data_IF_433751865351
#
_entry.id   IF_433751865351
#
_cell.length_a   1.000
_cell.length_b   1.000
_cell.length_c   1.000
_cell.angle_alpha   90.00
_cell.angle_beta   90.00
_cell.angle_gamma   90.00
#
_symmetry.space_group_name_H-M   'P 1'
#
loop_
_entity.id
_entity.type
_entity.pdbx_description
1 polymer ?
#
# COMPACT_ATOMS: atom_id res chain seq x y z
N UNK A 1 15.34 12.86 -6.56
CA UNK A 1 16.10 12.03 -6.90
C UNK A 1 15.41 10.80 -5.17
N UNK A 2 14.51 10.10 -5.61
CA UNK A 2 13.84 9.34 -4.17
C UNK A 2 13.27 8.41 -4.70
N UNK A 3 13.80 7.34 -5.80
CA UNK A 3 12.80 6.10 -6.26
C UNK A 3 13.89 4.81 -6.55
N UNK A 4 14.74 5.29 -6.05
CA UNK A 4 15.92 4.00 -6.10
C UNK A 4 16.08 3.35 -4.63
N UNK A 5 16.50 4.45 -3.66
CA UNK A 5 17.01 4.00 -2.29
C UNK A 5 15.96 3.59 -1.36
N UNK A 6 14.09 3.60 -1.69
CA UNK A 6 13.49 2.53 -0.76
C UNK A 6 13.45 1.35 -1.34
N UNK A 7 13.61 1.20 -2.40
CA UNK A 7 13.74 -0.46 -3.07
C UNK A 7 14.97 -1.23 -2.22
N UNK A 8 15.74 -0.47 -2.28
CA UNK A 8 17.28 -0.78 -1.45
C UNK A 8 17.10 -1.16 0.10
N UNK A 9 16.58 -0.40 0.86
CA UNK A 9 16.18 0.00 1.93
C UNK A 9 15.53 -1.56 2.42
N UNK A 10 14.72 -1.58 1.70
CA UNK A 10 13.50 -2.56 1.61
C UNK A 10 14.77 -4.37 1.97
N UNK A 11 15.43 -4.26 1.09
CA UNK A 11 16.32 -5.66 0.67
C UNK A 11 17.20 -5.70 2.09
N UNK A 12 17.33 -4.69 3.24
CA UNK A 12 17.71 -5.10 4.07
C UNK A 12 17.11 -4.74 5.76
N UNK A 13 15.91 -4.69 5.76
CA UNK A 13 14.96 -4.67 6.34
C UNK A 13 14.39 -5.61 6.58
N UNK A 14 14.52 -6.10 8.02
CA UNK A 14 13.85 -7.40 8.64
C UNK A 14 12.17 -7.16 9.06
N UNK A 15 11.44 -7.87 8.82
CA UNK A 15 10.18 -7.73 8.88
C UNK A 15 9.84 -8.88 9.94
N UNK A 16 9.26 -8.73 11.30
CA UNK A 16 9.34 -9.67 12.30
C UNK A 16 8.30 -8.95 13.71
N UNK A 17 7.09 -9.47 13.02
CA UNK A 17 5.98 -8.51 14.06
C UNK A 17 6.37 -9.90 15.39
N UNK A 18 6.51 -11.19 14.96
CA UNK A 18 6.54 -12.09 16.34
C UNK A 18 7.68 -13.05 15.61
N UNK A 19 7.51 -13.97 16.60
CA UNK A 19 8.71 -15.29 16.71
C UNK A 19 8.25 -16.53 15.59
N UNK A 20 6.74 -16.53 15.31
CA UNK A 20 6.44 -17.78 14.26
C UNK A 20 6.36 -16.68 12.86
N UNK A 21 6.90 -15.57 12.66
CA UNK A 21 6.67 -15.08 11.96
C UNK A 21 8.03 -15.35 10.63
N UNK A 22 7.85 -15.89 9.28
CA UNK A 22 8.67 -16.49 8.80
C UNK A 22 10.21 -14.97 8.37
N UNK A 23 11.25 -15.90 8.97
CA UNK A 23 12.34 -14.88 8.83
C UNK A 23 12.44 -14.36 7.11
N UNK A 24 12.40 -12.98 6.95
CA UNK A 24 12.07 -12.28 6.31
C UNK A 24 12.23 -11.05 5.73
N UNK A 25 12.95 -10.40 4.44
CA UNK A 25 13.13 -9.21 4.45
C UNK A 25 11.81 -8.21 3.79
N UNK A 26 11.88 -6.38 4.00
CA UNK A 26 10.50 -5.84 3.69
C UNK A 26 10.14 -6.30 1.94
N UNK A 27 11.57 -6.29 1.34
CA UNK A 27 11.38 -7.01 0.14
C UNK A 27 10.90 -8.01 -0.45
N UNK A 28 10.82 -8.96 0.69
CA UNK A 28 9.77 -10.53 0.34
C UNK A 28 8.75 -10.32 -0.20
N UNK A 29 7.66 -9.29 0.30
CA UNK A 29 6.66 -8.84 0.45
C UNK A 29 6.00 -8.09 -0.38
N UNK A 30 4.80 -8.35 -0.89
CA UNK A 30 3.74 -7.76 -1.47
C UNK A 30 2.86 -6.96 -0.75
N UNK A 31 3.63 -5.07 -1.07
CA UNK A 31 2.66 -3.87 -0.15
C UNK A 31 1.38 -3.61 -0.69
N UNK A 32 1.03 -3.09 0.39
CA UNK A 32 -0.91 -2.70 0.08
C UNK A 32 -0.95 -1.27 0.88
N UNK A 33 -0.76 -0.32 0.54
CA UNK A 33 -0.95 1.18 1.27
C UNK A 33 -2.50 1.13 2.37
N UNK A 34 -2.03 1.32 3.29
CA UNK A 34 -3.60 1.41 3.83
C UNK A 34 -4.23 2.70 3.67
N UNK A 35 -3.79 3.78 3.50
CA UNK A 35 -3.98 5.26 3.04
C UNK A 35 -4.37 5.26 1.67
N UNK A 36 -5.38 5.65 1.48
CA UNK A 36 -5.85 5.62 -0.05
C UNK A 36 -5.12 6.63 -1.15
N UNK A 37 -4.95 7.72 -0.19
CA UNK A 37 -3.54 8.76 -0.98
C UNK A 37 -1.99 8.53 -0.08
N UNK A 38 -1.36 8.00 -0.70
CA UNK A 38 -0.04 7.50 -0.22
C UNK A 38 0.91 8.31 -0.06
N UNK A 39 2.42 8.71 0.33
CA UNK A 39 3.16 10.02 0.06
C UNK A 39 3.67 8.76 -1.12
N UNK A 40 3.93 7.84 -1.44
CA UNK A 40 4.36 7.58 -2.72
C UNK A 40 3.50 8.20 -4.48
N UNK A 41 2.13 8.03 -3.81
CA UNK A 41 1.12 8.26 -4.88
C UNK A 41 1.15 10.04 -5.33
N UNK A 42 1.84 10.82 -4.29
CA UNK A 42 2.00 12.37 -4.40
C UNK A 42 3.07 12.41 -5.34
N UNK A 43 4.16 11.88 -4.54
CA UNK A 43 5.39 11.89 -5.84
C UNK A 43 4.91 11.45 -7.19
N UNK A 44 4.24 10.43 -7.07
CA UNK A 44 3.75 9.67 -8.43
C UNK A 44 2.79 10.33 -9.23
N UNK A 45 2.15 11.30 -8.88
CA UNK A 45 0.95 12.32 -9.62
C UNK A 45 1.58 13.60 -9.81
N UNK A 46 2.81 14.48 -8.74
CA UNK A 46 3.40 15.00 -9.07
C UNK A 46 4.75 14.89 -10.48
N UNK A 47 4.92 13.74 -10.71
CA UNK A 47 5.85 13.02 -11.66
C UNK A 47 7.29 13.33 -11.01
N UNK A 48 8.01 12.37 -11.77
CA UNK A 48 9.72 12.20 -11.70
C UNK A 48 10.17 11.71 -12.82
N UNK A 49 11.42 11.89 -12.93
CA UNK A 49 12.52 11.04 -14.06
C UNK A 49 11.54 10.19 -14.83
N UNK A 50 10.90 8.96 -14.28
CA UNK A 50 10.86 7.61 -14.06
C UNK A 50 9.13 7.76 -15.04
N UNK A 51 8.22 8.64 -14.25
CA UNK A 51 6.90 8.79 -14.39
C UNK A 51 6.24 10.25 -14.77
N UNK A 52 5.91 10.72 -15.79
CA UNK A 52 5.08 12.24 -15.99
C UNK A 52 3.53 12.10 -16.33
N UNK A 53 2.79 11.08 -16.25
CA UNK A 53 1.78 10.60 -16.61
C UNK A 53 0.48 11.39 -15.80
N UNK A 54 0.82 11.90 -14.34
CA UNK A 54 0.00 12.30 -13.46
C UNK A 54 -0.93 11.18 -12.82
N UNK A 55 -2.02 11.94 -12.40
CA UNK A 55 -3.06 10.71 -12.45
C UNK A 55 -3.77 10.17 -12.90
N UNK A 56 -3.90 10.51 -13.98
CA UNK A 56 -4.88 9.40 -15.17
C UNK A 56 -4.57 8.32 -15.39
N UNK A 57 -3.22 7.71 -15.79
CA UNK A 57 -2.73 6.77 -15.79
C UNK A 57 -2.89 5.11 -14.87
N UNK A 58 -3.16 6.16 -13.76
CA UNK A 58 -2.89 5.19 -12.53
C UNK A 58 -4.03 4.39 -11.89
N UNK A 59 -3.67 2.99 -11.45
CA UNK A 59 -4.66 2.14 -11.09
C UNK A 59 -4.43 2.03 -9.81
N UNK A 60 -5.49 2.11 -8.77
CA UNK A 60 -5.16 1.10 -7.52
C UNK A 60 -6.03 -0.28 -7.81
N UNK A 61 -5.45 -1.24 -7.24
CA UNK A 61 -5.54 -2.59 -6.87
C UNK A 61 -5.94 -2.79 -5.35
N UNK A 62 -7.03 -3.01 -5.14
CA UNK A 62 -7.25 -3.26 -3.52
C UNK A 62 -8.13 -4.75 -3.14
N UNK A 63 -7.43 -5.04 -2.72
CA UNK A 63 -7.76 -6.40 -1.56
C UNK A 63 -8.50 -5.92 -0.16
N UNK A 64 -8.71 -6.68 0.65
CA UNK A 64 -9.34 -6.80 1.67
C UNK A 64 -8.62 -7.31 2.26
N UNK A 65 -8.55 -6.90 3.85
CA UNK A 65 -7.67 -7.69 4.71
C UNK A 65 -8.03 -8.76 5.16
N UNK A 66 -10.00 -9.20 5.17
CA UNK A 66 -10.27 -10.16 5.74
C UNK A 66 -9.95 -11.38 4.56
N UNK A 67 -10.28 -10.95 2.94
CA UNK A 67 -9.80 -12.17 2.02
C UNK A 67 -8.63 -12.74 2.21
N UNK A 68 -7.37 -11.88 2.59
CA UNK A 68 -6.08 -12.51 2.85
C UNK A 68 -6.15 -13.47 4.00
N UNK A 69 -6.53 -13.10 5.28
CA UNK A 69 -6.83 -14.06 6.32
C UNK A 69 -7.17 -15.26 6.14
N UNK A 70 -8.47 -15.15 5.32
CA UNK A 70 -9.53 -16.15 4.70
C UNK A 70 -8.70 -16.96 3.88
N UNK A 71 -7.86 -16.86 3.55
CA UNK A 71 -7.43 -17.36 2.23
C UNK A 71 -5.70 -17.97 2.81
N UNK A 72 -5.56 -17.78 4.22
CA UNK A 72 -5.01 -18.03 4.74
C UNK A 72 -3.23 -18.03 4.44
N UNK A 73 -2.97 -16.95 3.92
CA UNK A 73 -1.46 -16.05 3.20
C UNK A 73 -1.03 -15.42 4.58
N UNK A 74 0.43 -15.52 4.37
CA UNK A 74 1.53 -14.69 5.68
C UNK A 74 0.78 -13.37 5.38
N UNK A 75 0.83 -12.68 6.40
CA UNK A 75 0.54 -11.16 6.42
C UNK A 75 1.02 -10.71 7.45
N UNK A 76 1.64 -9.14 7.76
CA UNK A 76 1.40 -8.28 8.86
C UNK A 76 1.26 -6.75 8.06
N UNK A 77 0.54 -6.30 9.33
CA UNK A 77 0.74 -4.97 9.12
C UNK A 77 2.05 -4.03 9.26
N UNK A 78 2.40 -2.98 8.87
CA UNK A 78 3.64 -2.45 9.43
C UNK A 78 2.79 -0.68 10.21
N UNK A 79 3.44 0.27 11.19
CA UNK A 79 2.92 1.17 11.86
C UNK A 79 3.17 2.61 10.28
N UNK A 80 3.55 1.87 9.46
CA UNK A 80 4.49 3.07 8.61
C UNK A 80 5.14 2.06 7.90
N UNK A 81 5.79 3.33 7.48
CA UNK A 81 6.84 3.03 5.47
C UNK A 81 7.70 1.47 5.88
N UNK A 82 7.41 0.23 5.51
CA UNK A 82 8.08 -0.89 5.95
C UNK A 82 9.54 -0.66 5.78
N UNK A 83 9.89 -0.25 4.94
CA UNK A 83 11.94 0.62 4.83
C UNK A 83 12.09 1.23 5.85
N UNK A 84 11.31 1.96 6.53
CA UNK A 84 11.84 3.17 7.49
C UNK A 84 12.23 2.37 8.76
N UNK A 85 13.44 3.01 9.74
CA UNK A 85 14.10 2.74 10.37
C UNK A 85 13.08 2.47 11.61
N UNK A 86 12.53 2.93 12.46
CA UNK A 86 11.49 2.89 13.16
C UNK A 86 10.34 2.12 13.32
N UNK A 87 9.56 1.62 12.26
CA UNK A 87 8.67 1.24 11.51
C UNK A 87 8.39 -0.04 12.54
N UNK A 88 7.79 -0.37 13.30
CA UNK A 88 6.79 -1.94 14.17
C UNK A 88 6.03 -2.43 13.08
N UNK A 89 5.79 -3.62 13.08
CA UNK A 89 5.22 -5.19 12.80
C UNK A 89 4.21 -5.74 13.68
N UNK A 90 3.00 -5.92 13.31
CA UNK A 90 2.12 -6.46 13.81
C UNK A 90 1.13 -7.80 12.95
N UNK A 91 0.66 -8.69 13.80
CA UNK A 91 -0.29 -9.75 12.84
C UNK A 91 -1.81 -9.30 13.49
N UNK A 92 -1.88 -8.67 14.76
CA UNK A 92 -3.51 -8.81 15.68
C UNK A 92 -4.31 -8.07 14.99
N UNK A 93 -5.09 -8.50 14.06
CA UNK A 93 -6.28 -7.70 13.12
C UNK A 93 -6.95 -6.61 14.44
N UNK A 94 -7.56 -7.46 15.86
CA UNK A 94 -8.25 -6.71 16.62
C UNK A 94 -7.81 -5.43 17.34
N UNK A 95 -6.38 -5.28 17.17
CA UNK A 95 -5.40 -3.90 17.60
C UNK A 95 -5.32 -3.18 16.45
N UNK A 96 -5.44 -3.39 15.22
CA UNK A 96 -4.68 -2.89 14.09
C UNK A 96 -5.51 -1.29 14.24
N UNK A 97 -6.83 -0.99 14.74
CA UNK A 97 -7.46 0.12 14.65
C UNK A 97 -6.21 1.18 16.13
N UNK A 98 -5.61 0.86 17.15
CA UNK A 98 -4.13 1.38 17.72
C UNK A 98 -3.07 1.40 17.03
N UNK A 99 -2.84 0.47 16.59
CA UNK A 99 -1.72 0.11 15.98
C UNK A 99 -1.09 1.28 14.69
N UNK A 100 -2.48 1.28 14.10
CA UNK A 100 -1.95 2.47 12.64
C UNK A 100 -2.89 3.61 13.02
N UNK A 101 -1.79 4.92 13.13
CA UNK A 101 -2.99 6.02 12.88
C UNK A 101 -3.96 6.60 12.18
N UNK A 102 -5.08 6.12 12.01
CA UNK A 102 -6.09 5.77 11.08
C UNK A 102 -6.63 7.57 10.74
N UNK A 103 -6.66 8.17 12.13
CA UNK A 103 -6.74 9.80 12.16
C UNK A 103 -5.71 10.14 11.12
N UNK A 104 -4.46 10.09 10.75
CA UNK A 104 -3.48 10.35 10.27
C UNK A 104 -3.63 9.90 8.71
N UNK A 105 -4.14 8.79 8.25
CA UNK A 105 -4.71 7.73 7.31
C UNK A 105 -5.98 8.73 6.33
N UNK A 106 -6.39 9.38 7.18
CA UNK A 106 -7.39 10.09 6.56
C UNK A 106 -7.46 11.66 6.63
N UNK A 107 -6.35 12.20 6.93
CA UNK A 107 -5.89 13.48 6.96
C UNK A 107 -5.68 14.19 5.04
N UNK A 108 -5.53 15.23 5.09
CA UNK A 108 -4.75 15.36 3.80
C UNK A 108 -3.61 16.00 3.98
N UNK A 109 -3.52 16.85 5.07
CA UNK A 109 -2.26 17.46 5.34
C UNK A 109 -1.31 16.38 6.01
N UNK A 110 -0.38 15.50 5.71
CA UNK A 110 0.06 14.68 7.08
C UNK A 110 1.72 14.94 6.61
N UNK A 111 2.10 16.20 5.97
CA UNK A 111 3.57 16.33 6.05
C UNK A 111 3.94 16.68 7.54
N UNK A 112 5.49 16.16 8.01
CA UNK A 112 6.24 16.23 9.25
C UNK A 112 6.20 17.60 9.69
N UNK A 113 5.94 17.64 11.51
CA UNK A 113 5.84 18.96 11.75
C UNK A 113 7.22 19.18 12.96
N UNK A 114 7.41 19.90 13.43
CA UNK A 114 8.43 19.75 14.79
C UNK A 114 7.77 19.14 15.93
N UNK A 115 7.03 19.32 16.01
CA UNK A 115 6.26 18.83 17.27
C UNK A 115 5.88 17.17 17.05
N UNK A 116 6.04 16.55 15.62
CA UNK A 116 5.36 15.34 15.40
C UNK A 116 5.99 14.75 13.85
N UNK A 117 7.58 14.33 14.07
CA UNK A 117 8.38 14.03 13.12
C UNK A 117 7.86 13.11 11.95
N UNK A 118 7.23 11.95 12.58
CA UNK A 118 7.04 11.05 12.10
C UNK A 118 6.03 10.50 10.75
N UNK A 119 5.24 12.29 10.78
CA UNK A 119 3.94 11.44 9.83
C UNK A 119 3.96 11.18 8.81
N UNK A 120 4.88 11.71 8.03
CA UNK A 120 4.92 10.98 6.55
C UNK A 120 5.18 9.26 6.18
N UNK A 121 5.66 8.94 7.45
CA UNK A 121 6.08 7.80 7.52
C UNK A 121 5.37 7.19 7.88
N UNK A 122 4.48 7.65 9.13
CA UNK A 122 3.00 6.76 9.29
C UNK A 122 2.32 7.20 8.37
N UNK A 123 1.95 7.94 7.95
CA UNK A 123 0.77 7.75 6.83
C UNK A 123 1.47 6.80 5.48
N UNK A 124 2.45 6.31 5.51
CA UNK A 124 2.81 5.38 4.75
C UNK A 124 2.79 3.98 5.22
N UNK A 125 2.04 3.46 6.28
CA UNK A 125 1.44 2.17 6.86
C UNK A 125 1.08 1.42 6.01
N UNK A 126 1.41 -0.18 5.68
CA UNK A 126 1.07 -0.93 4.78
C UNK A 126 0.87 -2.17 5.55
N UNK A 127 0.04 -2.92 4.76
CA UNK A 127 -0.64 -4.32 4.74
C UNK A 127 0.84 -4.76 3.82
N UNK A 128 1.80 -6.17 4.29
CA UNK A 128 2.30 -6.98 3.87
C UNK A 128 2.45 -8.17 3.80
N UNK A 129 2.10 -8.81 2.57
CA UNK A 129 1.45 -10.10 2.54
C UNK A 129 3.04 -10.82 2.26
N UNK A 130 2.98 -12.17 2.84
CA UNK A 130 4.58 -12.61 2.16
C UNK A 130 4.49 -13.37 0.80
N UNK A 131 5.47 -13.04 0.16
CA UNK A 131 5.52 -14.23 -1.16
C UNK A 131 5.08 -13.63 -2.23
N UNK A 132 3.25 -13.84 -2.54
CA UNK A 132 2.42 -13.59 -3.08
C UNK A 132 1.16 -13.08 -3.06
N UNK A 133 0.48 -12.38 -3.55
CA UNK A 133 -1.31 -12.59 -3.45
C UNK A 133 -1.73 -13.39 -4.49
N UNK A 134 -2.92 -14.08 -4.95
CA UNK A 134 -3.76 -14.70 -5.87
C UNK A 134 -4.17 -13.27 -6.10
N UNK A 135 -4.77 -12.81 -7.51
CA UNK A 135 -4.92 -11.80 -7.96
C UNK A 135 -6.47 -12.05 -8.11
N UNK A 136 -6.75 -13.10 -7.92
CA UNK A 136 -8.45 -13.17 -7.61
C UNK A 136 -8.72 -12.60 -6.48
N UNK A 137 -8.08 -12.15 -5.14
CA UNK A 137 -8.20 -11.49 -3.86
C UNK A 137 -7.97 -10.17 -3.87
N UNK A 138 -7.47 -9.48 -5.46
CA UNK A 138 -8.16 -8.11 -5.93
C UNK A 138 -9.59 -7.80 -6.03
N UNK A 139 -10.30 -7.10 -4.62
CA UNK A 139 -11.63 -7.21 -5.08
C UNK A 139 -12.43 -5.76 -5.45
N UNK A 140 -11.02 -5.22 -5.55
CA UNK A 140 -11.24 -3.97 -5.87
C UNK A 140 -10.12 -2.76 -6.88
N UNK A 141 -10.51 -2.41 -7.75
CA UNK A 141 -9.84 -1.59 -8.43
C UNK A 141 -10.73 -0.12 -9.02
N UNK A 142 -9.44 0.62 -8.73
CA UNK A 142 -10.11 2.17 -8.82
C UNK A 142 -9.15 2.85 -10.15
N UNK A 143 -9.87 3.57 -10.69
CA UNK A 143 -9.14 4.57 -11.56
C UNK A 143 -9.13 5.99 -11.73
N UNK A 144 -8.84 6.90 -11.93
CA UNK A 144 -8.86 8.48 -12.37
C UNK A 144 -9.91 8.88 -13.47
N UNK A 145 -10.24 7.89 -14.60
CA UNK A 145 -11.05 8.23 -15.54
C UNK A 145 -11.76 7.18 -16.25
N UNK A 146 -12.40 7.30 -17.41
CA UNK A 146 -13.00 6.40 -17.94
C UNK A 146 -12.11 5.57 -18.86
N UNK A 147 -11.61 6.55 -19.75
CA UNK A 147 -10.29 6.06 -20.37
C UNK A 147 -9.50 4.47 -19.75
N UNK A 148 -9.26 5.14 -18.62
CA UNK A 148 -8.04 4.06 -17.63
C UNK A 148 -9.19 2.95 -17.65
N UNK A 149 -10.23 3.02 -16.92
CA UNK A 149 -10.75 1.85 -16.36
C UNK A 149 -11.42 1.25 -17.65
N UNK A 150 -11.71 1.71 -18.45
CA UNK A 150 -11.84 1.06 -20.22
C UNK A 150 -10.62 -0.45 -20.55
N UNK A 151 -9.67 0.69 -20.39
CA UNK A 151 -8.19 -0.26 -20.42
C UNK A 151 -7.97 -1.03 -19.63
N UNK A 152 -8.47 -0.82 -18.36
CA UNK A 152 -8.33 -2.08 -17.20
C UNK A 152 -8.65 -3.40 -17.22
N UNK A 153 -10.41 -2.55 -17.36
CA UNK A 153 -10.99 -4.06 -17.77
C UNK A 153 -10.60 -4.61 -18.89
N UNK A 154 -10.47 -4.26 -19.82
CA UNK A 154 -9.94 -5.21 -21.25
C UNK A 154 -8.92 -6.16 -20.36
N UNK A 155 -8.12 -5.60 -19.46
CA UNK A 155 -6.69 -6.10 -19.29
C UNK A 155 -6.74 -7.33 -18.65
N UNK A 156 -8.22 -7.01 -17.33
CA UNK A 156 -8.13 -7.66 -16.59
C UNK A 156 -9.59 -8.99 -16.99
N UNK A 157 -10.42 -8.85 -17.88
CA UNK A 157 -11.24 -9.75 -18.70
C UNK A 157 -10.83 -11.26 -18.52
N UNK A 158 -9.41 -11.69 -19.06
CA UNK A 158 -9.45 -12.65 -18.58
C UNK A 158 -8.65 -13.29 -17.77
N UNK A 159 -8.95 -12.51 -16.38
CA UNK A 159 -8.25 -12.86 -15.22
C UNK A 159 -9.59 -12.94 -13.98
N UNK A 160 -9.36 -14.07 -13.61
CA UNK A 160 -10.42 -14.69 -12.69
C UNK A 160 -10.29 -14.17 -11.65
N UNK A 161 -11.92 -13.82 -11.12
CA UNK A 161 -12.03 -13.08 -9.91
C UNK A 161 -12.99 -12.05 -9.84
N UNK A 162 -13.88 -11.21 -8.36
CA UNK A 162 -14.89 -10.63 -8.78
C UNK A 162 -14.45 -9.11 -8.09
N UNK A 163 -14.66 -8.46 -8.71
CA UNK A 163 -14.09 -7.29 -8.66
C UNK A 163 -14.57 -5.61 -9.00
N UNK A 164 -15.46 -4.85 -7.69
CA UNK A 164 -15.84 -3.59 -7.99
C UNK A 164 -14.75 -2.93 -8.75
N UNK A 165 -14.94 -2.41 -9.83
CA UNK A 165 -14.65 -1.09 -11.03
C UNK A 165 -15.47 0.01 -10.37
N UNK A 166 -14.53 0.96 -10.13
CA UNK A 166 -14.79 1.88 -9.49
C UNK A 166 -13.86 3.53 -10.34
N UNK A 167 -14.70 4.57 -10.79
CA UNK A 167 -13.99 5.95 -11.35
C UNK A 167 -14.22 6.70 -10.11
N UNK A 168 -13.13 7.24 -9.15
CA UNK A 168 -12.95 8.03 -8.09
C UNK A 168 -11.89 9.09 -8.12
N UNK A 169 -12.11 9.80 -8.72
CA UNK A 169 -10.65 10.97 -8.79
C UNK A 169 -10.11 11.30 -7.67
N UNK A 170 -11.17 11.17 -6.87
CA UNK A 170 -10.88 11.82 -5.19
C UNK A 170 -9.87 10.94 -4.23
N UNK A 171 -9.51 9.66 -4.92
CA UNK A 171 -8.85 9.10 -4.18
C UNK A 171 -7.07 8.83 -4.82
N UNK A 172 -7.13 10.37 -6.02
CA UNK A 172 -5.72 10.55 -5.88
C UNK A 172 -5.29 11.94 -5.85
N UNK A 173 -4.14 12.80 -6.13
CA UNK A 173 -3.66 13.94 -5.85
C UNK A 173 -4.35 14.59 -7.52
#
# INVERSE_FOLDING_TARGET
>A
MAYNPVKELRRHKVVAPDSRYPASMASDHVPFYIAARSPMLYVVCKGHSGYSGGAGPLVHLGVALGDIIDADLTWCASDGNAAASYTKFSRQVDTLGTFVDFDLLCQRQWHNTDDDPNRQSRRAAEILVYGHVPFELVSYVCCYNTETMTRVRTLLDPVGGVRKYVIKPGMYY
#
